data_IF_000538256713
#
_entry.id   IF_000538256713
#
_cell.length_a   1.000
_cell.length_b   1.000
_cell.length_c   1.000
_cell.angle_alpha   90.00
_cell.angle_beta   90.00
_cell.angle_gamma   90.00
#
_symmetry.space_group_name_H-M   'P 1'
#
loop_
_entity.id
_entity.type
_entity.pdbx_description
1 polymer ?
#
# COMPACT_ATOMS: atom_id res chain seq x y z
N UNK A 1 11.08 -31.46 -7.29
CA UNK A 1 9.80 -31.82 -5.60
C UNK A 1 11.49 -31.32 -4.77
N UNK A 2 11.27 -29.70 -5.63
CA UNK A 2 12.49 -28.74 -4.57
C UNK A 2 11.60 -27.56 -3.09
N UNK A 3 10.30 -27.67 -3.60
CA UNK A 3 9.58 -26.58 -2.84
C UNK A 3 10.18 -27.62 -1.26
N UNK A 4 10.37 -26.64 0.05
CA UNK A 4 9.59 -26.97 1.19
C UNK A 4 10.98 -28.12 1.34
N UNK A 5 12.26 -28.53 0.61
CA UNK A 5 13.21 -29.16 0.62
C UNK A 5 12.52 -31.26 0.75
N UNK A 6 11.12 -31.43 0.71
CA UNK A 6 10.57 -32.36 0.39
C UNK A 6 11.64 -33.44 -0.46
N UNK A 7 12.58 -32.92 -1.38
CA UNK A 7 13.16 -34.15 -2.10
C UNK A 7 14.41 -35.14 -0.86
N UNK A 8 14.59 -34.53 0.24
CA UNK A 8 15.36 -35.07 0.96
C UNK A 8 14.84 -36.67 1.24
N UNK A 9 13.46 -36.65 1.41
CA UNK A 9 12.83 -37.52 2.02
C UNK A 9 13.55 -38.87 0.48
N UNK A 10 13.49 -38.74 -0.77
CA UNK A 10 13.46 -39.92 -1.90
C UNK A 10 15.60 -40.10 -2.15
N UNK A 11 16.03 -38.68 -1.47
CA UNK A 11 17.67 -39.15 -1.70
C UNK A 11 18.22 -39.69 -0.82
N UNK A 12 17.51 -39.42 1.04
CA UNK A 12 18.05 -40.39 2.20
C UNK A 12 17.45 -41.38 2.79
N UNK A 13 15.94 -41.43 2.66
CA UNK A 13 14.90 -42.00 3.47
C UNK A 13 14.65 -43.31 2.47
N UNK A 14 14.55 -43.36 1.09
CA UNK A 14 14.14 -44.31 0.48
C UNK A 14 14.88 -44.54 -1.01
N UNK A 15 14.80 -46.00 -1.07
CA UNK A 15 15.70 -46.32 -2.60
C UNK A 15 15.06 -45.72 -3.77
N UNK A 16 14.90 -44.89 -3.85
CA UNK A 16 14.67 -44.27 -5.20
C UNK A 16 15.36 -43.36 -6.07
N UNK A 17 14.66 -43.28 -7.27
CA UNK A 17 15.15 -42.54 -8.74
C UNK A 17 13.98 -41.72 -9.09
N UNK A 18 14.33 -40.95 -9.74
CA UNK A 18 13.51 -39.74 -10.61
C UNK A 18 13.41 -40.57 -12.05
N UNK A 19 12.69 -40.68 -12.69
CA UNK A 19 11.95 -40.70 -13.96
C UNK A 19 11.39 -39.24 -14.43
N UNK A 20 12.07 -39.20 -16.18
CA UNK A 20 11.80 -37.76 -16.64
C UNK A 20 11.30 -37.89 -18.21
N UNK A 21 10.29 -37.02 -18.63
CA UNK A 21 10.51 -36.47 -19.88
C UNK A 21 10.97 -35.50 -20.30
N UNK A 22 11.41 -34.79 -21.43
CA UNK A 22 11.95 -33.41 -21.58
C UNK A 22 11.54 -33.30 -22.83
N UNK A 23 11.14 -31.82 -23.19
CA UNK A 23 10.17 -31.36 -24.38
C UNK A 23 12.03 -30.80 -25.13
N UNK A 24 11.96 -30.53 -26.64
CA UNK A 24 12.89 -29.97 -27.49
C UNK A 24 13.92 -28.87 -26.68
N UNK A 25 12.89 -28.15 -25.83
CA UNK A 25 14.00 -27.04 -25.13
C UNK A 25 14.42 -27.66 -24.08
N UNK A 26 14.71 -28.89 -23.73
CA UNK A 26 15.20 -29.50 -22.20
C UNK A 26 14.27 -29.11 -20.98
N UNK A 27 12.92 -28.77 -21.12
CA UNK A 27 12.46 -28.98 -19.75
C UNK A 27 11.60 -30.45 -19.76
N UNK A 28 11.38 -30.10 -18.31
CA UNK A 28 10.34 -31.41 -17.85
C UNK A 28 9.21 -31.58 -17.97
N UNK A 29 8.46 -32.54 -18.90
CA UNK A 29 7.07 -32.50 -19.19
C UNK A 29 6.07 -33.58 -18.73
N UNK A 30 7.36 -34.40 -18.39
CA UNK A 30 6.61 -35.36 -17.89
C UNK A 30 7.84 -36.04 -16.33
N UNK A 31 7.03 -36.13 -15.45
CA UNK A 31 8.28 -37.09 -14.08
C UNK A 31 7.82 -38.23 -13.54
N UNK A 32 7.68 -39.11 -12.76
CA UNK A 32 7.37 -39.70 -11.46
C UNK A 32 8.77 -40.50 -11.01
N UNK A 33 8.06 -41.29 -9.87
CA UNK A 33 9.22 -41.82 -8.46
C UNK A 33 9.15 -43.40 -9.18
N UNK A 34 10.34 -44.00 -9.02
CA UNK A 34 10.54 -45.20 -9.32
C UNK A 34 11.25 -45.55 -8.13
N UNK A 35 10.59 -46.32 -7.04
CA UNK A 35 11.26 -47.35 -6.24
C UNK A 35 11.39 -48.45 -7.04
N UNK A 36 13.00 -48.64 -6.30
CA UNK A 36 14.23 -49.71 -7.93
C UNK A 36 14.31 -50.65 -6.50
N UNK A 37 13.12 -50.67 -5.21
CA UNK A 37 13.68 -51.86 -4.02
C UNK A 37 12.51 -52.21 -3.56
N UNK A 38 11.31 -52.46 -4.31
CA UNK A 38 9.79 -52.95 -3.39
C UNK A 38 10.07 -55.23 -2.97
N UNK A 39 9.58 -55.10 -2.48
CA UNK A 39 9.21 -56.21 -1.75
C UNK A 39 7.86 -56.66 -1.69
N UNK A 40 7.74 -58.13 -2.43
CA UNK A 40 6.52 -58.13 -2.04
C UNK A 40 6.20 -59.25 -1.08
N UNK A 41 4.88 -59.62 -0.67
CA UNK A 41 4.24 -60.70 0.27
C UNK A 41 5.10 -62.02 0.78
N UNK A 42 5.83 -62.75 -1.26
CA UNK A 42 6.05 -63.38 -1.30
C UNK A 42 7.95 -63.81 -1.66
N UNK A 43 8.44 -62.52 -0.96
CA UNK A 43 9.84 -61.75 -0.83
C UNK A 43 10.24 -61.71 -2.57
N UNK A 44 9.60 -61.70 -3.27
CA UNK A 44 9.75 -61.08 -5.11
C UNK A 44 9.98 -59.23 -5.14
N UNK A 45 11.19 -59.31 -5.33
CA UNK A 45 11.45 -57.89 -5.59
C UNK A 45 11.00 -56.97 -6.89
N UNK A 46 10.47 -55.99 -6.96
CA UNK A 46 10.12 -55.01 -8.17
C UNK A 46 10.76 -54.03 -7.94
N UNK A 47 10.48 -53.34 -9.37
CA UNK A 47 10.97 -52.03 -9.66
C UNK A 47 9.34 -51.50 -9.97
N UNK A 48 9.18 -50.79 -9.09
CA UNK A 48 7.63 -50.34 -9.51
C UNK A 48 7.21 -48.73 -9.54
N UNK A 49 6.32 -47.70 -10.29
CA UNK A 49 7.07 -46.66 -10.83
C UNK A 49 5.74 -46.09 -10.16
N UNK A 50 5.64 -45.22 -9.43
CA UNK A 50 5.03 -44.31 -8.62
C UNK A 50 4.51 -43.09 -9.02
N UNK A 51 3.37 -42.15 -8.95
CA UNK A 51 3.36 -40.67 -9.02
C UNK A 51 4.20 -40.53 -10.58
N UNK A 52 2.81 -40.30 -11.75
CA UNK A 52 3.52 -39.60 -12.45
C UNK A 52 2.44 -38.37 -12.68
N UNK A 53 3.38 -37.11 -12.57
CA UNK A 53 3.52 -35.62 -12.89
C UNK A 53 3.47 -35.13 -14.41
N UNK A 54 2.67 -34.77 -14.78
CA UNK A 54 2.76 -34.14 -16.62
C UNK A 54 2.29 -32.33 -16.31
N UNK A 55 2.76 -31.61 -16.87
CA UNK A 55 2.99 -30.10 -17.49
C UNK A 55 1.18 -29.93 -18.29
N UNK A 56 0.25 -29.42 -17.17
CA UNK A 56 -1.01 -29.35 -17.76
C UNK A 56 -1.79 -30.70 -17.74
N UNK A 57 -1.52 -32.11 -16.86
CA UNK A 57 -1.91 -32.44 -15.98
C UNK A 57 -2.55 -34.01 -17.46
N UNK A 58 -1.69 -33.91 -18.64
CA UNK A 58 -2.19 -34.67 -19.86
C UNK A 58 -1.51 -35.83 -19.40
N UNK A 59 -2.73 -36.68 -19.60
CA UNK A 59 -2.66 -38.38 -19.04
C UNK A 59 -2.13 -39.10 -20.33
N UNK A 60 -1.39 -38.67 -21.63
CA UNK A 60 -0.37 -38.92 -22.91
C UNK A 60 0.73 -38.83 -22.42
N UNK A 61 1.10 -37.71 -22.12
CA UNK A 61 2.72 -38.03 -21.72
C UNK A 61 2.68 -38.44 -20.34
N UNK A 62 1.85 -38.83 -19.38
CA UNK A 62 2.10 -39.98 -18.42
C UNK A 62 2.22 -41.75 -19.41
N UNK A 63 1.68 -41.75 -19.54
CA UNK A 63 1.68 -42.74 -21.09
C UNK A 63 2.94 -42.95 -21.66
N UNK A 64 3.50 -42.12 -22.11
CA UNK A 64 4.64 -42.02 -23.29
C UNK A 64 5.32 -42.30 -21.89
N UNK A 65 5.84 -41.69 -20.92
CA UNK A 65 6.37 -41.81 -19.29
C UNK A 65 7.00 -43.41 -19.19
N UNK A 66 5.86 -43.84 -19.03
CA UNK A 66 5.32 -45.29 -18.53
C UNK A 66 5.80 -46.31 -19.55
N UNK A 67 5.49 -45.79 -20.92
CA UNK A 67 5.68 -46.73 -21.90
C UNK A 67 7.27 -46.86 -22.15
N UNK A 68 7.78 -45.89 -22.03
CA UNK A 68 9.29 -45.83 -22.79
C UNK A 68 9.85 -46.88 -21.60
N UNK A 69 9.78 -46.17 -20.22
CA UNK A 69 10.47 -47.51 -19.06
C UNK A 69 10.00 -48.60 -19.52
N UNK A 70 9.19 -49.20 -19.93
CA UNK A 70 8.64 -50.56 -20.22
C UNK A 70 9.81 -50.88 -21.13
N UNK A 71 9.80 -50.37 -22.40
CA UNK A 71 10.06 -50.62 -23.52
C UNK A 71 11.84 -50.67 -22.86
N UNK A 72 12.69 -50.14 -22.60
CA UNK A 72 13.98 -50.03 -21.92
C UNK A 72 14.24 -50.92 -20.51
N UNK A 73 13.07 -51.81 -20.15
CA UNK A 73 12.56 -52.83 -19.39
C UNK A 73 13.71 -52.57 -18.04
N UNK A 74 13.08 -51.21 -17.33
CA UNK A 74 13.55 -49.93 -16.08
C UNK A 74 12.55 -50.34 -15.12
N UNK A 75 11.52 -51.02 -15.51
CA UNK A 75 10.73 -51.17 -14.51
C UNK A 75 9.75 -52.63 -14.49
N UNK A 76 9.35 -53.45 -13.26
CA UNK A 76 8.36 -54.35 -13.49
C UNK A 76 6.93 -53.75 -13.07
N UNK A 77 6.35 -52.87 -12.58
CA UNK A 77 5.27 -52.55 -12.43
C UNK A 77 5.41 -50.99 -12.80
N UNK A 78 3.81 -50.94 -12.78
CA UNK A 78 3.48 -49.13 -12.59
C UNK A 78 2.27 -48.99 -11.68
N UNK A 79 1.91 -47.59 -11.14
CA UNK A 79 0.78 -46.78 -10.69
C UNK A 79 -0.51 -46.80 -11.85
N UNK A 80 -1.30 -47.05 -11.82
CA UNK A 80 -1.94 -46.70 -13.13
C UNK A 80 -2.32 -45.46 -12.89
N UNK A 81 -2.32 -45.48 -14.86
CA UNK A 81 -2.70 -43.35 -14.90
C UNK A 81 -3.85 -43.53 -14.85
N UNK A 82 -3.86 -42.27 -14.11
CA UNK A 82 -5.36 -41.81 -13.47
C UNK A 82 -5.62 -42.33 -11.83
N UNK A 83 -5.35 -43.49 -11.40
CA UNK A 83 -5.43 -43.26 -10.40
C UNK A 83 -5.26 -42.10 -8.97
N UNK A 84 -6.21 -42.91 -7.82
CA UNK A 84 -6.61 -41.36 -6.74
C UNK A 84 -5.33 -41.94 -5.94
N UNK A 85 -4.78 -40.27 -5.68
CA UNK A 85 -3.60 -40.56 -4.54
C UNK A 85 -4.15 -41.05 -3.40
N UNK A 86 -5.15 -41.52 -3.25
CA UNK A 86 -6.08 -42.17 -1.97
C UNK A 86 -5.78 -44.03 -1.88
N UNK A 87 -5.62 -44.03 -3.58
CA UNK A 87 -5.88 -46.13 -4.06
C UNK A 87 -4.04 -46.12 -3.90
N UNK A 88 -3.45 -46.61 -2.65
CA UNK A 88 -2.60 -47.32 -2.19
C UNK A 88 -1.72 -48.42 -3.16
N UNK A 89 -3.06 -49.08 -4.03
CA UNK A 89 -2.82 -50.53 -4.31
C UNK A 89 -3.27 -50.54 -5.51
N UNK A 90 -3.17 -48.96 -6.54
CA UNK A 90 -3.54 -49.49 -8.02
C UNK A 90 -2.22 -50.03 -8.59
N UNK A 91 -1.67 -50.54 -8.21
CA UNK A 91 -0.55 -51.06 -9.21
C UNK A 91 -1.21 -52.63 -10.39
N UNK A 92 -0.34 -51.92 -11.46
CA UNK A 92 -0.20 -52.92 -12.72
C UNK A 92 0.97 -53.48 -13.53
N UNK A 93 0.86 -55.16 -13.33
CA UNK A 93 2.36 -55.52 -14.31
C UNK A 93 2.59 -55.20 -15.45
N UNK A 94 3.92 -55.26 -15.90
CA UNK A 94 4.10 -54.70 -17.14
C UNK A 94 3.51 -55.67 -18.20
N UNK A 95 2.92 -56.66 -17.55
CA UNK A 95 2.63 -57.78 -18.45
C UNK A 95 0.70 -57.14 -18.61
N UNK A 96 0.06 -56.29 -18.11
CA UNK A 96 -0.90 -56.30 -17.59
C UNK A 96 -1.98 -56.93 -16.24
N UNK A 97 -1.15 -57.59 -15.86
CA UNK A 97 -1.58 -58.19 -14.86
C UNK A 97 -1.72 -57.11 -13.62
N UNK A 98 -3.19 -57.42 -12.87
CA UNK A 98 -3.41 -56.49 -11.83
C UNK A 98 -2.43 -56.65 -10.25
N UNK A 99 -1.94 -56.14 -9.79
CA UNK A 99 -1.19 -55.70 -8.41
C UNK A 99 -1.93 -55.13 -7.66
N UNK A 100 -3.75 -55.44 -7.60
CA UNK A 100 -4.46 -54.39 -6.53
C UNK A 100 -3.95 -55.31 -5.10
N UNK A 101 -4.26 -56.79 -5.05
CA UNK A 101 -4.14 -57.54 -3.91
C UNK A 101 -3.10 -57.82 -3.42
N UNK A 102 -1.97 -56.98 -4.46
CA UNK A 102 -0.17 -57.07 -3.69
C UNK A 102 -0.08 -56.54 -2.92
N UNK A 103 0.79 -57.16 -1.48
CA UNK A 103 1.22 -56.68 -0.35
C UNK A 103 2.61 -56.44 -0.71
N UNK A 104 3.19 -54.83 -0.52
CA UNK A 104 4.45 -54.45 -0.82
C UNK A 104 4.97 -53.57 0.36
N UNK A 105 6.53 -53.97 0.54
CA UNK A 105 7.34 -52.95 1.79
C UNK A 105 8.24 -52.57 0.97
N UNK A 106 8.76 -51.07 0.99
CA UNK A 106 10.09 -50.44 1.13
C UNK A 106 11.16 -50.37 2.47
N UNK A 107 12.15 -50.26 2.18
CA UNK A 107 13.06 -50.05 3.22
C UNK A 107 12.80 -48.46 3.02
N UNK A 108 12.49 -47.57 4.38
CA UNK A 108 12.39 -46.36 4.79
C UNK A 108 12.65 -46.14 5.87
N UNK A 109 14.18 -45.12 6.26
CA UNK A 109 14.73 -44.69 6.71
C UNK A 109 14.46 -43.10 6.89
N UNK A 110 13.23 -43.18 7.91
CA UNK A 110 12.76 -41.63 8.42
C UNK A 110 12.75 -41.58 9.66
N UNK A 111 13.74 -40.69 10.76
CA UNK A 111 14.03 -40.00 11.84
C UNK A 111 12.53 -39.15 12.03
N UNK A 112 12.39 -38.70 13.04
CA UNK A 112 10.50 -37.94 13.68
C UNK A 112 11.17 -36.57 12.99
N UNK A 113 11.98 -36.11 13.06
CA UNK A 113 12.51 -34.53 12.46
C UNK A 113 12.64 -34.38 11.10
N UNK A 114 12.79 -35.59 10.54
CA UNK A 114 13.02 -35.47 8.78
C UNK A 114 11.52 -35.67 8.19
N UNK A 115 12.71 -34.34 7.20
CA UNK A 115 11.68 -33.78 6.11
C UNK A 115 10.62 -35.05 5.71
N UNK A 116 9.33 -34.86 5.65
CA UNK A 116 8.52 -35.73 4.71
C UNK A 116 8.21 -35.67 3.52
N UNK A 117 7.82 -36.56 2.78
CA UNK A 117 7.53 -35.96 1.60
C UNK A 117 6.11 -37.17 1.60
N UNK A 118 4.76 -36.57 1.25
CA UNK A 118 3.33 -36.93 1.05
C UNK A 118 3.60 -38.07 0.58
N UNK A 119 3.08 -39.65 1.04
CA UNK A 119 3.28 -41.14 -0.07
C UNK A 119 1.99 -41.07 -0.34
N UNK A 120 1.72 -41.54 -1.85
CA UNK A 120 0.53 -42.09 -2.81
C UNK A 120 0.36 -43.78 -2.53
N UNK A 121 1.40 -44.11 -2.43
CA UNK A 121 1.26 -45.73 -2.38
C UNK A 121 1.74 -46.80 -1.24
N UNK A 122 3.12 -46.15 -0.31
CA UNK A 122 3.66 -46.61 0.49
C UNK A 122 3.80 -45.55 1.63
N UNK A 123 2.38 -45.30 2.12
CA UNK A 123 1.82 -44.45 3.34
C UNK A 123 1.74 -44.80 4.58
N UNK A 124 1.78 -46.18 4.47
CA UNK A 124 1.96 -46.90 6.25
C UNK A 124 2.93 -47.12 6.22
N UNK A 125 4.15 -46.20 7.59
CA UNK A 125 5.11 -46.61 7.91
C UNK A 125 5.48 -46.82 9.31
N UNK A 126 6.00 -47.72 9.47
CA UNK A 126 6.80 -48.70 10.53
C UNK A 126 7.76 -47.75 10.74
N UNK A 127 8.05 -46.72 11.98
CA UNK A 127 9.25 -46.28 12.48
C UNK A 127 9.91 -47.10 13.17
N UNK A 128 9.36 -48.77 13.66
CA UNK A 128 10.38 -49.45 14.35
C UNK A 128 11.12 -50.65 13.89
N UNK A 129 10.72 -50.35 12.38
CA UNK A 129 11.17 -51.71 11.40
C UNK A 129 11.92 -50.72 10.28
N UNK A 130 11.60 -49.62 10.22
CA UNK A 130 12.32 -48.43 9.03
C UNK A 130 11.44 -49.03 7.91
N UNK A 131 10.45 -49.19 7.54
CA UNK A 131 9.48 -49.73 6.28
C UNK A 131 8.23 -48.89 5.79
N UNK A 132 8.50 -48.96 4.72
CA UNK A 132 6.75 -48.06 4.21
C UNK A 132 5.82 -49.33 3.77
N UNK A 133 4.45 -49.38 3.69
CA UNK A 133 3.55 -50.52 3.11
C UNK A 133 2.74 -49.84 2.09
N UNK A 134 2.23 -50.68 1.25
CA UNK A 134 0.66 -49.95 0.84
C UNK A 134 -0.16 -50.92 1.12
N UNK A 135 -0.45 -51.40 2.35
CA UNK A 135 -1.44 -51.39 3.24
C UNK A 135 -1.31 -51.00 4.69
N UNK A 136 -1.92 -51.12 5.48
CA UNK A 136 -1.85 -51.05 6.84
C UNK A 136 -1.43 -52.55 7.57
N UNK A 137 0.10 -51.85 7.89
CA UNK A 137 1.12 -53.06 8.72
C UNK A 137 0.70 -53.09 9.91
N UNK A 138 0.26 -52.09 10.93
CA UNK A 138 0.13 -52.24 12.16
C UNK A 138 -1.04 -51.18 12.30
N UNK A 139 -1.14 -50.87 14.15
CA UNK A 139 -1.84 -49.88 14.39
C UNK A 139 -1.41 -49.08 14.64
N UNK A 140 0.06 -49.26 14.97
CA UNK A 140 0.65 -47.79 15.50
C UNK A 140 1.85 -47.29 14.29
N UNK A 141 1.22 -47.79 13.06
CA UNK A 141 1.71 -47.35 11.74
C UNK A 141 1.66 -45.40 11.42
N UNK A 142 2.78 -45.17 11.53
CA UNK A 142 2.49 -43.55 10.85
C UNK A 142 2.09 -43.14 9.39
N UNK A 143 1.28 -42.60 9.08
CA UNK A 143 0.57 -42.15 7.86
C UNK A 143 1.54 -40.94 7.47
N UNK A 144 1.71 -41.61 6.00
CA UNK A 144 2.37 -40.42 5.26
C UNK A 144 1.93 -40.24 4.01
N UNK A 145 0.51 -39.85 3.92
CA UNK A 145 -0.33 -39.73 3.64
C UNK A 145 -1.07 -37.74 3.76
N UNK A 146 -0.05 -37.14 4.93
CA UNK A 146 0.05 -36.06 5.11
C UNK A 146 0.69 -35.23 4.37
N UNK A 147 0.26 -33.78 4.93
CA UNK A 147 1.03 -32.89 4.45
C UNK A 147 1.96 -31.91 5.45
N UNK A 148 2.09 -32.63 6.59
CA UNK A 148 3.20 -32.59 7.93
C UNK A 148 4.32 -32.16 7.08
N UNK A 149 5.13 -31.60 7.90
CA UNK A 149 6.81 -31.42 7.19
C UNK A 149 7.36 -32.71 8.01
N UNK A 150 7.10 -33.17 9.07
CA UNK A 150 7.97 -34.07 10.15
C UNK A 150 7.01 -34.67 10.36
N UNK A 151 7.29 -36.22 11.17
CA UNK A 151 6.25 -37.39 12.31
C UNK A 151 5.88 -36.43 13.34
N UNK A 152 6.46 -36.44 14.18
CA UNK A 152 6.09 -35.44 15.24
C UNK A 152 4.34 -34.43 14.82
N UNK A 153 4.48 -34.32 13.58
CA UNK A 153 3.29 -33.30 12.68
C UNK A 153 3.85 -31.85 13.33
N UNK A 154 4.41 -31.17 11.89
CA UNK A 154 4.35 -29.96 12.28
C UNK A 154 2.82 -29.11 12.74
N UNK A 155 2.66 -27.82 13.67
CA UNK A 155 2.24 -27.01 13.41
C UNK A 155 2.86 -26.28 12.37
N UNK A 156 2.87 -26.35 11.31
CA UNK A 156 3.35 -25.62 9.79
C UNK A 156 2.58 -24.28 9.80
N UNK A 157 1.48 -23.45 10.13
CA UNK A 157 1.49 -22.55 10.50
C UNK A 157 3.12 -22.10 11.09
N UNK A 158 3.67 -21.67 10.27
CA UNK A 158 4.73 -20.80 11.05
C UNK A 158 3.60 -19.60 11.07
N UNK A 159 3.70 -19.17 12.52
CA UNK A 159 3.58 -17.85 13.01
C UNK A 159 4.19 -16.71 12.52
N UNK A 160 5.55 -16.98 11.80
CA UNK A 160 5.84 -16.12 10.98
C UNK A 160 4.85 -15.26 9.48
N UNK A 161 4.49 -14.33 9.94
CA UNK A 161 3.86 -13.30 8.77
C UNK A 161 4.83 -13.01 7.66
N UNK A 162 4.15 -12.72 6.18
CA UNK A 162 4.75 -12.54 5.34
C UNK A 162 4.83 -10.87 4.81
N UNK A 163 5.82 -10.40 5.54
CA UNK A 163 5.73 -8.90 4.73
C UNK A 163 5.97 -8.81 3.21
N UNK A 164 4.97 -8.33 2.79
CA UNK A 164 5.05 -7.87 1.34
C UNK A 164 6.10 -6.71 0.69
N UNK A 165 6.25 -5.95 1.38
CA UNK A 165 6.93 -4.24 1.62
C UNK A 165 8.32 -4.77 1.41
N UNK A 166 8.75 -5.41 3.01
CA UNK A 166 10.16 -5.66 3.36
C UNK A 166 10.66 -6.92 2.46
N UNK A 167 9.67 -7.72 1.75
CA UNK A 167 10.62 -9.20 1.16
C UNK A 167 10.71 -10.30 2.40
N UNK A 168 10.20 -10.37 3.06
CA UNK A 168 10.48 -11.06 4.53
C UNK A 168 9.91 -11.48 5.34
N UNK A 169 9.95 -12.69 5.59
CA UNK A 169 9.18 -13.16 7.34
C UNK A 169 9.50 -12.36 8.58
N UNK A 170 8.14 -12.54 9.18
CA UNK A 170 8.58 -11.40 10.48
C UNK A 170 7.35 -12.23 11.10
N UNK A 171 6.83 -11.53 12.52
CA UNK A 171 6.45 -11.78 13.56
C UNK A 171 4.94 -11.58 13.32
N UNK A 172 4.68 -10.26 12.84
CA UNK A 172 3.17 -10.48 12.42
C UNK A 172 3.08 -8.83 11.37
N UNK A 173 2.30 -9.39 10.74
CA UNK A 173 1.91 -7.88 9.82
C UNK A 173 0.58 -7.02 10.14
N UNK A 174 0.45 -5.98 9.64
CA UNK A 174 -1.37 -5.72 9.33
C UNK A 174 -0.73 -5.01 7.74
N UNK A 175 -2.76 -5.18 7.36
CA UNK A 175 -2.94 -4.28 6.24
C UNK A 175 -2.24 -2.97 6.43
N UNK A 176 -1.39 -2.99 6.04
CA UNK A 176 -1.39 -1.31 4.64
C UNK A 176 -1.46 -0.96 3.32
N UNK A 177 -2.15 0.58 2.77
CA UNK A 177 -2.31 0.56 1.92
C UNK A 177 -0.93 1.07 0.69
N UNK A 178 -0.96 1.11 -0.13
CA UNK A 178 0.42 1.77 -1.13
C UNK A 178 -0.61 1.14 -2.77
N UNK A 179 -0.15 2.33 -3.13
CA UNK A 179 -0.98 2.87 -4.59
C UNK A 179 -2.34 2.59 -4.65
N UNK A 180 -2.76 2.77 -3.88
CA UNK A 180 -4.71 2.22 -3.44
C UNK A 180 -5.04 0.57 -3.70
N UNK A 181 -3.60 -0.17 -2.97
CA UNK A 181 -3.32 -1.85 -3.03
C UNK A 181 -3.71 -1.59 -1.59
N UNK A 182 -3.92 -3.13 -1.00
CA UNK A 182 -3.81 -3.80 0.07
C UNK A 182 -2.23 -4.55 0.43
N UNK A 183 -1.33 -4.21 0.85
CA UNK A 183 -0.55 -5.10 1.34
C UNK A 183 -0.34 -5.15 2.36
N UNK A 184 0.26 -6.39 3.05
CA UNK A 184 0.92 -7.26 4.73
C UNK A 184 2.67 -6.45 4.93
N UNK A 185 2.52 -5.49 5.85
CA UNK A 185 3.47 -5.02 6.69
C UNK A 185 4.27 -5.41 7.94
N UNK A 186 5.05 -5.51 8.14
CA UNK A 186 5.72 -5.92 9.21
C UNK A 186 5.23 -4.91 10.40
N UNK A 187 4.57 -5.18 11.67
CA UNK A 187 3.98 -4.16 11.99
C UNK A 187 5.20 -3.64 13.04
N UNK A 188 6.46 -4.44 13.18
CA UNK A 188 7.69 -3.02 13.69
C UNK A 188 8.57 -2.19 12.94
N UNK A 189 7.86 -2.52 11.44
CA UNK A 189 8.82 -1.52 10.26
C UNK A 189 7.70 -0.96 9.76
N UNK A 190 6.96 -0.03 9.86
CA UNK A 190 5.80 0.99 9.04
C UNK A 190 6.79 2.18 9.27
N UNK A 191 7.71 2.45 8.83
CA UNK A 191 8.45 4.11 8.70
C UNK A 191 7.69 4.38 7.54
N UNK A 192 7.80 4.11 6.64
CA UNK A 192 7.60 4.36 5.50
C UNK A 192 5.91 4.50 5.39
N UNK A 193 5.29 4.45 6.57
CA UNK A 193 3.53 4.67 6.61
C UNK A 193 2.87 5.23 7.74
N UNK A 194 2.15 6.05 6.38
CA UNK A 194 1.50 7.88 8.01
C UNK A 194 0.09 6.36 8.63
N UNK A 195 -0.25 6.62 9.58
CA UNK A 195 -1.69 6.36 10.02
C UNK A 195 -2.33 7.64 9.49
N UNK A 196 -3.85 7.54 8.97
CA UNK A 196 -4.60 8.01 8.87
C UNK A 196 -5.90 7.51 9.60
N UNK A 197 -6.35 8.89 10.39
CA UNK A 197 -7.23 8.36 11.75
C UNK A 197 -8.78 8.61 11.15
N UNK A 198 -8.90 8.85 10.22
CA UNK A 198 -10.14 8.87 9.32
C UNK A 198 -10.22 7.69 8.56
N UNK A 199 -9.33 7.30 8.36
CA UNK A 199 -9.56 5.83 7.24
C UNK A 199 -9.35 4.74 8.83
N UNK A 200 -8.57 4.64 9.48
CA UNK A 200 -8.63 3.92 10.43
C UNK A 200 -7.17 2.84 9.47
N UNK A 201 -6.32 3.18 8.86
CA UNK A 201 -5.49 2.37 8.52
C UNK A 201 -4.18 3.01 7.81
N UNK A 202 -3.41 2.43 7.89
CA UNK A 202 -1.84 2.91 7.65
C UNK A 202 -1.39 2.82 5.83
N UNK A 203 -0.99 3.97 5.54
CA UNK A 203 -0.73 4.35 3.82
C UNK A 203 0.32 4.78 3.52
N UNK A 204 0.88 4.15 2.42
CA UNK A 204 2.54 4.26 2.06
C UNK A 204 2.85 5.89 2.07
N UNK A 205 4.16 6.97 2.36
CA UNK A 205 4.09 7.69 2.53
C UNK A 205 3.59 9.03 1.07
N UNK A 206 3.73 8.21 0.01
CA UNK A 206 3.86 8.43 -1.24
C UNK A 206 2.21 9.18 -1.67
N UNK A 207 1.17 8.22 -0.90
CA UNK A 207 -0.25 8.07 -1.16
C UNK A 207 -0.77 9.06 0.16
N UNK A 208 0.23 9.69 0.61
CA UNK A 208 -0.37 10.68 1.79
C UNK A 208 0.29 12.12 1.37
N UNK A 209 -0.43 13.48 2.17
CA UNK A 209 -0.73 14.59 2.68
C UNK A 209 -0.41 15.03 4.18
N UNK A 210 0.35 15.69 4.86
CA UNK A 210 0.60 16.13 6.04
C UNK A 210 -0.10 17.25 5.49
N UNK A 211 -1.10 18.00 6.52
CA UNK A 211 -2.05 19.03 6.57
C UNK A 211 -1.24 19.97 7.63
N UNK A 212 -0.98 21.01 7.02
CA UNK A 212 0.06 22.00 7.43
C UNK A 212 -1.05 23.31 8.69
N UNK A 213 -2.30 22.82 8.74
CA UNK A 213 -2.62 23.31 9.95
C UNK A 213 -3.14 22.37 10.88
N UNK A 214 -2.87 21.20 10.73
CA UNK A 214 -3.74 19.93 11.73
C UNK A 214 -2.88 19.49 12.35
N UNK A 215 -1.88 19.22 11.21
CA UNK A 215 -0.14 18.31 11.04
C UNK A 215 -0.75 16.74 11.06
N UNK A 216 -1.97 16.74 10.80
CA UNK A 216 -2.98 15.45 10.37
C UNK A 216 -2.28 14.49 8.91
N UNK A 217 -2.67 13.80 8.68
CA UNK A 217 -1.75 12.98 7.40
C UNK A 217 -3.45 12.65 6.93
N UNK A 218 -3.72 12.86 5.38
CA UNK A 218 -4.46 12.82 4.56
C UNK A 218 -3.85 12.22 3.10
N UNK A 219 -5.18 11.57 2.19
CA UNK A 219 -5.04 10.89 1.65
C UNK A 219 -4.67 11.89 0.17
N UNK A 220 -3.30 11.87 -0.23
CA UNK A 220 -3.18 13.12 -1.48
C UNK A 220 -4.63 12.99 -2.40
N UNK A 221 -5.06 12.49 -2.87
CA UNK A 221 -6.10 12.39 -3.33
C UNK A 221 -7.52 13.03 -2.97
N UNK A 222 -7.51 13.31 -1.72
CA UNK A 222 -9.13 14.02 -0.91
C UNK A 222 -7.88 15.19 -0.32
N UNK A 223 -7.03 15.55 -0.52
CA UNK A 223 -6.39 16.68 0.04
C UNK A 223 -6.62 18.17 -0.64
N UNK A 224 -6.85 19.20 -0.31
CA UNK A 224 -6.89 20.35 -1.02
C UNK A 224 -6.16 21.20 -0.48
N UNK A 225 -6.09 22.07 -2.04
CA UNK A 225 -5.07 22.87 -2.21
C UNK A 225 -5.55 24.45 -1.77
N UNK A 226 -4.43 25.12 -1.52
CA UNK A 226 -4.61 26.85 -1.45
C UNK A 226 -4.29 27.76 -2.01
N UNK A 227 -4.08 28.52 -2.99
CA UNK A 227 -3.67 29.20 -3.57
C UNK A 227 -2.89 30.37 -3.01
N UNK A 228 -3.70 30.87 -1.61
CA UNK A 228 -3.22 31.58 -0.73
C UNK A 228 -2.01 31.28 -0.03
N UNK A 229 -1.75 30.04 0.50
CA UNK A 229 -0.55 29.48 1.10
C UNK A 229 -0.19 29.03 0.45
N UNK A 230 -0.45 28.65 -0.96
CA UNK A 230 0.55 27.56 -1.52
C UNK A 230 0.95 25.57 -0.89
N UNK A 231 0.11 25.59 0.01
CA UNK A 231 -0.47 24.20 0.46
C UNK A 231 -1.24 23.57 0.73
N UNK A 232 -1.54 22.38 1.09
CA UNK A 232 -2.29 21.19 1.07
C UNK A 232 -2.65 20.79 2.47
N UNK A 233 -4.26 20.82 2.13
CA UNK A 233 -4.75 20.71 3.65
C UNK A 233 -6.00 19.44 3.81
N UNK A 234 -6.22 18.99 4.73
CA UNK A 234 -6.90 17.69 4.96
C UNK A 234 -8.66 17.90 4.71
N UNK A 235 -8.91 19.17 4.86
CA UNK A 235 -10.47 19.28 4.22
C UNK A 235 -10.40 20.74 4.62
N UNK A 236 -11.80 21.30 3.77
CA UNK A 236 -11.87 22.91 3.71
C UNK A 236 -11.83 23.90 4.88
N UNK A 237 -12.26 22.69 5.82
CA UNK A 237 -12.30 23.97 7.30
C UNK A 237 -10.84 24.22 7.15
N UNK A 238 -9.75 23.02 7.40
CA UNK A 238 -8.39 23.17 7.89
C UNK A 238 -7.80 24.35 6.86
N UNK A 239 -8.00 24.35 5.60
CA UNK A 239 -7.81 25.29 4.43
C UNK A 239 -8.12 27.03 4.94
N UNK A 240 -9.21 26.94 4.67
CA UNK A 240 -10.24 28.39 5.51
C UNK A 240 -9.57 29.00 6.82
N UNK A 241 -9.05 28.35 7.56
CA UNK A 241 -8.60 28.83 8.62
C UNK A 241 -7.13 28.82 9.01
N UNK A 242 -6.53 28.35 7.92
CA UNK A 242 -5.21 28.95 7.31
C UNK A 242 -4.33 29.94 6.59
N UNK A 243 -6.04 29.89 5.62
CA UNK A 243 -5.80 31.12 4.45
C UNK A 243 -6.22 32.83 5.50
N UNK A 244 -7.34 32.45 6.68
CA UNK A 244 -7.69 33.37 7.24
C UNK A 244 -6.66 34.07 8.20
N UNK A 245 -5.36 32.91 8.85
CA UNK A 245 -4.67 33.23 9.71
C UNK A 245 -3.25 34.15 8.79
N UNK A 246 -3.26 33.56 7.56
CA UNK A 246 -2.51 33.98 6.92
C UNK A 246 -2.62 35.48 6.42
N UNK A 247 -3.89 35.18 5.93
CA UNK A 247 -4.44 37.17 5.50
C UNK A 247 -4.38 37.89 6.63
N UNK A 248 -4.54 37.57 8.14
CA UNK A 248 -4.56 38.25 9.08
C UNK A 248 -2.85 38.88 9.96
N UNK A 249 -2.21 38.19 9.12
CA UNK A 249 -0.39 38.24 9.18
C UNK A 249 0.43 38.89 8.33
N UNK A 250 0.03 38.79 7.19
CA UNK A 250 0.21 38.86 5.76
C UNK A 250 -0.33 39.94 5.31
N UNK A 251 -1.87 39.94 4.75
CA UNK A 251 -2.50 41.22 3.56
C UNK A 251 -2.51 41.86 4.78
N UNK A 252 -3.68 42.83 3.64
CA UNK A 252 -3.74 44.15 4.04
C UNK A 252 -5.37 44.71 4.35
N UNK A 253 -5.69 44.63 5.43
CA UNK A 253 -7.57 45.00 5.48
C UNK A 253 -7.73 46.11 4.78
N UNK A 254 -8.66 46.30 3.96
CA UNK A 254 -9.50 47.48 3.57
C UNK A 254 -10.83 47.02 4.39
N UNK A 255 -10.80 48.49 5.47
CA UNK A 255 -12.33 48.65 5.80
C UNK A 255 -13.83 49.38 5.16
N UNK A 256 -13.41 49.66 4.03
CA UNK A 256 -14.27 49.99 3.11
C UNK A 256 -14.88 49.32 2.41
N UNK A 257 -13.88 48.35 1.65
CA UNK A 257 -14.22 46.80 0.97
C UNK A 257 -14.85 45.78 1.93
N UNK A 258 -14.74 45.85 2.84
CA UNK A 258 -15.02 44.89 3.62
C UNK A 258 -14.13 43.17 3.46
N UNK A 259 -12.76 43.72 2.96
CA UNK A 259 -11.95 42.21 2.14
C UNK A 259 -10.63 42.68 2.60
N UNK A 260 -9.44 41.66 2.20
CA UNK A 260 -7.99 41.77 2.40
C UNK A 260 -7.46 41.65 0.93
N UNK A 261 -6.53 42.09 1.04
CA UNK A 261 -5.45 42.40 -0.01
C UNK A 261 -4.14 41.97 0.35
N UNK A 262 -3.26 41.76 -0.77
CA UNK A 262 -2.20 41.07 -0.11
C UNK A 262 -1.33 42.02 -0.67
N UNK A 263 -1.28 43.29 -1.68
CA UNK A 263 -0.26 44.53 -1.51
C UNK A 263 -0.48 45.86 -1.10
N UNK A 264 -0.10 46.15 -0.06
CA UNK A 264 -0.64 47.22 0.57
C UNK A 264 -0.71 48.82 0.00
N UNK A 265 0.46 48.41 -1.63
CA UNK A 265 0.42 49.90 -2.73
C UNK A 265 -1.12 49.58 -3.29
N UNK A 266 -1.79 48.32 -3.27
CA UNK A 266 -3.04 48.19 -4.08
C UNK A 266 -4.29 48.89 -3.06
N UNK A 267 -4.26 49.99 -1.71
CA UNK A 267 -5.06 50.30 -0.93
C UNK A 267 -4.26 51.77 -0.57
N UNK A 268 -5.76 52.82 -1.06
CA UNK A 268 -6.02 54.41 -0.45
C UNK A 268 -6.75 54.36 0.90
N UNK A 269 -6.74 55.58 1.03
CA UNK A 269 -7.80 55.70 2.23
C UNK A 269 -8.92 56.87 1.47
N UNK A 270 -10.02 56.74 1.88
CA UNK A 270 -11.39 57.45 1.62
C UNK A 270 -11.72 58.39 2.77
N UNK A 271 -12.07 59.28 3.36
CA UNK A 271 -12.76 60.03 4.18
C UNK A 271 -14.22 59.96 4.08
N UNK A 272 -14.92 59.35 4.77
CA UNK A 272 -16.28 59.49 5.47
C UNK A 272 -16.54 60.04 5.86
N UNK A 273 -17.84 60.90 5.39
CA UNK A 273 -18.63 61.82 6.45
C UNK A 273 -19.60 61.38 7.44
N UNK A 274 -19.58 61.45 8.33
CA UNK A 274 -20.10 61.18 9.62
C UNK A 274 -20.90 62.32 9.86
N UNK A 275 -22.40 62.37 10.03
CA UNK A 275 -23.12 63.53 10.24
C UNK A 275 -23.34 64.11 11.70
N UNK A 276 -22.73 62.74 13.03
CA UNK A 276 -23.20 63.15 14.19
C UNK A 276 -22.14 63.92 14.51
N UNK A 277 -20.81 63.51 14.58
CA UNK A 277 -19.48 64.34 14.87
C UNK A 277 -19.86 65.46 13.74
N UNK A 278 -19.98 65.76 13.18
CA UNK A 278 -19.73 66.77 11.79
C UNK A 278 -18.16 66.86 11.26
N UNK A 279 -17.66 65.53 11.39
CA UNK A 279 -16.41 65.46 10.69
C UNK A 279 -15.83 63.82 10.03
N UNK A 280 -14.88 63.81 9.10
CA UNK A 280 -14.69 62.67 8.24
C UNK A 280 -14.08 61.76 9.33
N UNK A 281 -14.13 60.57 8.80
CA UNK A 281 -13.65 59.38 9.00
C UNK A 281 -12.65 58.65 8.13
N UNK A 282 -11.35 58.28 8.44
CA UNK A 282 -10.61 57.62 7.04
C UNK A 282 -10.81 56.18 7.12
N UNK A 283 -10.55 55.55 5.90
CA UNK A 283 -10.89 53.53 6.03
C UNK A 283 -10.12 53.91 4.71
N UNK A 284 -9.45 52.75 5.18
CA UNK A 284 -8.64 52.12 4.20
C UNK A 284 -10.06 51.33 3.17
N UNK A 285 -9.17 51.76 1.44
CA UNK A 285 -9.98 51.26 0.42
C UNK A 285 -9.38 50.92 -0.64
N UNK A 286 -9.69 50.21 -1.50
CA UNK A 286 -9.07 49.55 -2.52
C UNK A 286 -8.74 50.55 -3.60
N UNK A 287 -7.71 50.40 -4.35
CA UNK A 287 -7.35 51.41 -5.62
C UNK A 287 -8.56 51.69 -6.72
N UNK A 288 -8.97 50.75 -7.16
CA UNK A 288 -9.96 50.23 -8.40
C UNK A 288 -11.50 50.79 -7.56
N UNK A 289 -11.80 50.24 -6.47
CA UNK A 289 -12.80 50.86 -5.85
C UNK A 289 -12.88 52.12 -6.07
N UNK A 290 -12.24 53.38 -5.50
CA UNK A 290 -12.30 54.10 -5.21
C UNK A 290 -12.53 55.23 -6.68
N UNK A 291 -11.55 54.30 -7.49
CA UNK A 291 -11.45 54.91 -9.13
C UNK A 291 -12.92 54.84 -9.35
N UNK A 292 -13.71 53.75 -8.74
CA UNK A 292 -14.99 53.08 -9.94
C UNK A 292 -16.06 53.98 -9.17
N UNK A 293 -15.74 55.16 -7.98
CA UNK A 293 -16.46 55.55 -7.07
C UNK A 293 -16.54 56.94 -7.56
N UNK A 294 -15.28 57.75 -7.94
CA UNK A 294 -14.87 58.92 -8.39
C UNK A 294 -15.99 59.26 -10.06
N UNK A 295 -15.24 57.75 -10.90
CA UNK A 295 -16.02 57.67 -12.41
C UNK A 295 -17.76 57.67 -12.43
N UNK A 296 -18.42 56.89 -10.97
CA UNK A 296 -19.61 57.02 -10.72
C UNK A 296 -20.38 58.66 -10.07
N UNK A 297 -19.14 59.35 -9.99
CA UNK A 297 -19.80 60.54 -9.02
C UNK A 297 -20.27 60.00 -7.42
N UNK A 298 -19.83 59.30 -7.35
CA UNK A 298 -20.21 58.82 -5.78
C UNK A 298 -19.31 58.93 -4.26
N UNK A 299 -17.83 59.42 -5.09
CA UNK A 299 -17.18 59.99 -4.12
C UNK A 299 -16.14 61.15 -5.27
N UNK A 300 -15.60 62.33 -4.44
CA UNK A 300 -14.79 63.67 -4.81
C UNK A 300 -13.19 63.36 -4.27
N UNK A 301 -12.51 64.13 -5.35
CA UNK A 301 -11.18 64.15 -4.71
C UNK A 301 -10.75 65.78 -4.52
N UNK A 302 -9.97 66.40 -3.63
CA UNK A 302 -9.82 67.03 -3.17
C UNK A 302 -8.17 67.04 -2.47
N UNK A 303 -7.38 68.12 -3.11
CA UNK A 303 -6.12 68.33 -2.55
C UNK A 303 -5.57 66.44 -2.44
N UNK A 304 -5.54 65.79 -3.24
CA UNK A 304 -5.20 64.55 -4.10
C UNK A 304 -5.56 63.13 -2.70
N UNK A 305 -6.50 63.47 -1.88
CA UNK A 305 -7.39 62.94 -1.16
C UNK A 305 -8.87 62.42 -1.39
N UNK A 306 -9.62 61.28 -0.97
CA UNK A 306 -10.67 60.76 -1.75
C UNK A 306 -11.68 61.31 -0.52
N UNK A 307 -12.82 61.27 -0.75
CA UNK A 307 -13.69 62.00 -0.03
C UNK A 307 -15.16 61.14 -0.79
N UNK A 308 -16.63 60.71 0.57
CA UNK A 308 -16.93 59.89 -0.11
C UNK A 308 -18.16 60.87 -0.49
N UNK A 309 -18.56 62.41 0.17
CA UNK A 309 -19.05 63.75 0.29
C UNK A 309 -18.20 64.68 0.22
N UNK A 310 -18.28 65.19 -0.78
CA UNK A 310 -18.06 67.14 -0.94
C UNK A 310 -19.07 67.34 -1.37
N UNK A 311 -19.43 69.22 -0.42
CA UNK A 311 -20.12 70.03 -0.69
C UNK A 311 -20.11 70.28 -2.49
N UNK A 312 -21.64 70.18 -2.33
CA UNK A 312 -22.22 70.25 -3.57
C UNK A 312 -22.32 71.42 -4.56
N UNK A 313 -22.02 72.34 -3.98
CA UNK A 313 -21.91 73.81 -4.07
C UNK A 313 -20.22 74.29 -4.60
N UNK A 314 -19.68 74.00 -3.65
CA UNK A 314 -18.00 74.45 -3.47
C UNK A 314 -16.88 73.46 -4.03
N UNK A 315 -17.50 72.12 -4.02
CA UNK A 315 -16.62 71.13 -4.39
C UNK A 315 -15.59 70.97 -3.07
N UNK A 316 -15.89 71.46 -1.82
CA UNK A 316 -14.60 71.76 -0.76
C UNK A 316 -15.15 70.51 0.16
N UNK A 317 -14.65 69.50 1.14
CA UNK A 317 -14.69 69.26 2.39
C UNK A 317 -15.61 69.57 3.07
N UNK A 318 -16.80 68.93 3.86
CA UNK A 318 -17.72 69.36 4.45
C UNK A 318 -17.66 70.58 5.86
N UNK A 319 -16.16 69.80 6.10
CA UNK A 319 -15.54 70.88 7.45
C UNK A 319 -14.49 71.67 7.33
N UNK A 320 -14.43 71.72 5.87
CA UNK A 320 -13.26 72.71 5.51
C UNK A 320 -13.75 74.45 5.85
N UNK A 321 -12.83 74.86 6.71
CA UNK A 321 -13.21 76.25 6.45
C UNK A 321 -11.99 77.11 6.10
N UNK A 322 -12.13 77.84 5.14
CA UNK A 322 -11.12 78.71 4.78
C UNK A 322 -10.61 79.60 5.74
N UNK A 323 -9.51 79.51 6.62
CA UNK A 323 -8.55 80.26 7.27
C UNK A 323 -7.96 80.80 6.40
N UNK A 324 -7.97 81.56 5.50
CA UNK A 324 -7.13 82.72 4.89
C UNK A 324 -7.04 83.77 4.98
N UNK A 325 -7.66 84.33 6.20
CA UNK A 325 -7.77 85.13 7.27
C UNK A 325 -6.90 85.95 7.79
N UNK A 326 -5.59 85.12 7.98
CA UNK A 326 -4.28 85.23 9.06
C UNK A 326 -3.62 86.36 8.42
N UNK A 327 -3.35 86.94 7.37
CA UNK A 327 -3.07 87.91 6.89
C UNK A 327 -3.48 89.32 7.13
N UNK A 328 -3.59 89.83 8.33
CA UNK A 328 -3.66 91.07 8.38
C UNK A 328 -2.20 92.22 8.46
N UNK A 329 -2.27 92.92 7.27
CA UNK A 329 -1.04 93.24 7.21
C UNK A 329 -0.86 94.44 8.04
N UNK A 330 0.02 94.10 9.36
CA UNK A 330 0.31 95.01 10.32
C UNK A 330 0.96 96.03 9.79
N UNK A 331 0.54 97.40 9.65
CA UNK A 331 0.70 98.59 9.02
C UNK A 331 1.20 99.35 10.36
N UNK A 332 2.67 98.60 10.59
CA UNK A 332 3.40 99.70 12.18
C UNK A 332 3.77 100.71 11.85
N UNK A 333 3.39 102.16 12.41
CA UNK A 333 3.58 103.42 12.37
C UNK A 333 4.88 103.38 13.35
N UNK A 334 5.85 103.57 12.81
CA UNK A 334 7.09 104.01 13.66
C UNK A 334 7.30 105.21 13.94
N UNK A 335 6.93 104.97 15.10
CA UNK A 335 7.23 106.93 16.59
C UNK A 335 8.70 106.25 16.59
N UNK A 336 9.26 107.67 15.78
CA UNK A 336 11.09 107.88 16.73
C UNK A 336 11.02 108.60 17.53
N UNK A 337 11.23 108.23 18.63
CA UNK A 337 12.18 109.24 19.65
C UNK A 337 13.35 108.58 20.08
N UNK A 338 14.45 109.18 19.61
CA UNK A 338 15.18 109.62 21.04
C UNK A 338 15.72 110.91 20.76
N UNK A 339 15.94 111.67 21.94
CA UNK A 339 16.92 113.02 21.99
C UNK A 339 18.33 112.69 22.41
N UNK A 340 19.10 113.01 22.12
CA UNK A 340 19.45 114.72 22.76
C UNK A 340 20.55 115.15 21.32
#
# INVERSE_FOLDING_TARGET
>A
MTDKDRHFFYLDSVKAKAAYLKDEEGKIVARAVLFTEVTDQDNRRWRLLERQYTTGEDEMLKYMLVNKLIQENRIDGYKIVGASCHEANAFVGIDGSSLFDRRFEIDCDLGMDNTLSYQDSFKWYDYDERKAYNYKHSEDDYLLDTTDRNLNGDDDESDEAWDEYHQRYCTETRVCYMQGREIEVDVDDLEDFNYISSCGDYYHHDDTVCCDWCEGYCLTDHSVYSEITEEYYCCEQCREDAESSHKENYWHYSEYDKAWFEDADELTDIHIWNPQEEDYRSQTIHVDTVESLLENGQAGCFEDEYYDLLDPETGLPLNYSDDTNAYEEEHEYATVEEAV
#
